data_IF_576374714363
#
_entry.id   IF_576374714363
#
_cell.length_a   1.000
_cell.length_b   1.000
_cell.length_c   1.000
_cell.angle_alpha   90.00
_cell.angle_beta   90.00
_cell.angle_gamma   90.00
#
_symmetry.space_group_name_H-M   'P 1'
#
loop_
_entity.id
_entity.type
_entity.pdbx_description
1 polymer ?
#
# COMPACT_ATOMS: atom_id res chain seq x y z
N UNK A 1 2.16 12.00 21.77
CA UNK A 1 1.51 10.82 21.10
C UNK A 1 2.88 10.68 20.17
N UNK A 2 3.08 9.45 19.86
CA UNK A 2 4.30 8.77 18.74
C UNK A 2 3.78 8.12 17.65
N UNK A 3 4.11 8.29 16.42
CA UNK A 3 3.70 7.54 15.54
C UNK A 3 5.09 6.44 14.85
N UNK A 4 4.34 5.46 13.82
CA UNK A 4 5.72 4.60 13.71
C UNK A 4 5.14 4.99 12.03
N UNK A 5 6.60 4.53 11.60
CA UNK A 5 7.04 4.99 10.48
C UNK A 5 7.99 3.87 9.99
N UNK A 6 7.79 3.14 8.88
CA UNK A 6 8.60 2.50 7.71
C UNK A 6 8.90 2.72 6.74
N UNK A 7 9.96 1.68 6.35
CA UNK A 7 10.47 2.14 4.91
C UNK A 7 9.61 0.97 4.15
N UNK A 8 9.14 0.72 2.94
CA UNK A 8 8.60 0.14 1.96
C UNK A 8 9.35 -0.35 0.90
N UNK A 9 10.57 0.24 1.11
CA UNK A 9 11.66 -0.62 -0.14
C UNK A 9 13.11 -0.96 0.65
N UNK A 10 13.55 -2.19 0.40
CA UNK A 10 14.56 -2.73 0.73
C UNK A 10 15.89 -1.99 0.87
N UNK A 11 16.40 -1.90 1.67
CA UNK A 11 17.38 -0.74 2.32
C UNK A 11 18.45 -1.43 2.29
N UNK A 12 20.03 -1.03 1.69
CA UNK A 12 20.80 -1.72 1.73
C UNK A 12 21.96 -0.91 2.74
N UNK A 13 22.85 -1.59 4.01
CA UNK A 13 23.60 -1.20 4.77
C UNK A 13 25.12 -1.12 3.70
N UNK A 14 25.76 -0.19 3.03
CA UNK A 14 27.15 -0.56 2.67
C UNK A 14 28.39 0.10 3.67
N UNK A 15 29.71 -0.84 3.68
CA UNK A 15 30.62 0.40 4.50
C UNK A 15 31.27 1.26 3.46
N UNK A 16 31.32 2.10 3.96
CA UNK A 16 32.63 3.59 3.24
C UNK A 16 34.31 3.02 3.32
N UNK A 17 34.54 2.38 3.91
CA UNK A 17 35.75 1.40 4.08
C UNK A 17 36.16 2.27 5.74
N UNK A 18 35.70 3.13 6.26
CA UNK A 18 36.26 3.55 7.40
C UNK A 18 34.89 2.94 8.55
N UNK A 19 34.77 1.95 8.39
CA UNK A 19 33.86 1.44 9.49
C UNK A 19 32.17 2.10 10.08
N UNK A 20 31.95 3.33 8.82
CA UNK A 20 30.32 3.94 9.11
C UNK A 20 30.22 3.04 8.24
N UNK A 21 28.56 2.22 8.22
CA UNK A 21 27.84 2.05 7.50
C UNK A 21 26.74 2.74 6.94
N UNK A 22 26.34 3.15 5.86
CA UNK A 22 25.68 4.52 5.16
C UNK A 22 24.40 3.45 4.42
N UNK A 23 22.81 3.68 5.05
CA UNK A 23 22.08 2.88 4.40
C UNK A 23 21.81 4.00 3.08
N UNK A 24 21.33 2.87 1.53
CA UNK A 24 21.01 3.21 0.94
C UNK A 24 19.41 2.65 -0.05
N UNK A 25 19.30 3.46 -0.75
CA UNK A 25 17.82 2.82 -1.42
C UNK A 25 18.75 1.76 -2.64
N UNK A 26 17.88 1.27 -3.34
CA UNK A 26 18.23 0.24 -4.73
C UNK A 26 18.80 1.33 -5.85
N UNK A 27 17.96 2.38 -5.91
CA UNK A 27 18.65 3.59 -6.42
C UNK A 27 19.89 3.86 -6.08
N UNK A 28 20.59 3.86 -5.33
CA UNK A 28 21.77 4.20 -4.44
C UNK A 28 21.75 5.75 -3.94
N UNK A 29 20.55 6.05 -3.46
CA UNK A 29 20.36 7.62 -2.97
C UNK A 29 19.86 7.16 -1.17
N UNK A 30 20.67 8.05 -0.13
CA UNK A 30 21.00 8.44 0.92
C UNK A 30 19.99 8.64 1.61
N UNK A 31 18.88 9.45 0.63
CA UNK A 31 17.91 9.67 1.34
C UNK A 31 16.70 9.30 0.98
N UNK A 32 16.11 8.18 2.37
CA UNK A 32 15.32 7.13 2.43
C UNK A 32 13.93 7.63 2.54
N UNK A 33 12.69 7.48 1.99
CA UNK A 33 11.34 7.69 2.09
C UNK A 33 11.01 6.83 3.40
N UNK A 34 10.30 7.24 4.16
CA UNK A 34 9.19 6.82 5.09
C UNK A 34 8.08 6.95 5.37
N UNK A 35 6.94 6.11 5.38
CA UNK A 35 5.53 5.83 5.39
C UNK A 35 5.02 6.01 6.93
N UNK A 36 4.21 6.80 7.33
CA UNK A 36 3.27 6.47 8.42
C UNK A 36 2.48 5.26 8.48
N UNK A 37 2.36 4.27 9.30
CA UNK A 37 1.91 3.40 9.68
C UNK A 37 2.51 1.92 10.47
N UNK A 38 1.03 0.96 10.91
CA UNK A 38 1.70 -0.02 11.31
C UNK A 38 1.53 -0.79 10.36
N UNK A 39 2.10 -2.11 10.14
CA UNK A 39 1.94 -3.26 9.50
C UNK A 39 1.53 -3.80 10.06
N UNK A 40 0.44 -4.33 9.33
CA UNK A 40 -0.94 -5.03 9.29
C UNK A 40 -0.61 -6.61 8.45
N UNK A 41 -1.00 -7.35 8.89
CA UNK A 41 -1.37 -9.00 7.69
C UNK A 41 -2.72 -9.41 7.58
N UNK A 42 -3.11 -9.87 6.78
CA UNK A 42 -4.10 -10.29 6.53
C UNK A 42 -4.53 -11.69 6.28
N UNK A 43 -4.69 -12.69 6.84
CA UNK A 43 -4.25 -14.02 5.80
C UNK A 43 -5.95 -14.82 5.81
N UNK A 44 -6.24 -15.27 4.83
CA UNK A 44 -7.32 -15.97 4.72
C UNK A 44 -6.87 -17.63 3.64
N UNK A 45 -7.78 -18.34 3.57
CA UNK A 45 -7.59 -19.78 2.47
C UNK A 45 -8.83 -19.54 1.84
N UNK A 46 -8.46 -19.55 0.45
CA UNK A 46 -9.33 -20.11 -0.67
C UNK A 46 -10.53 -21.27 -0.35
N UNK A 47 -11.46 -21.09 0.04
CA UNK A 47 -12.19 -22.07 0.31
C UNK A 47 -12.93 -22.96 -0.92
N UNK A 48 -13.43 -22.00 -2.03
CA UNK A 48 -13.96 -22.94 -3.18
C UNK A 48 -12.74 -21.65 -4.52
N UNK A 49 -13.06 -22.43 -5.79
CA UNK A 49 -12.96 -21.79 -6.90
C UNK A 49 -14.20 -20.91 -7.30
N UNK A 50 -15.01 -19.47 -6.45
CA UNK A 50 -15.91 -19.08 -6.63
C UNK A 50 -15.58 -17.55 -7.30
N UNK A 51 -15.55 -17.59 -8.30
CA UNK A 51 -15.51 -16.11 -9.00
C UNK A 51 -15.57 -14.81 -8.56
N UNK A 52 -16.77 -15.27 -7.56
CA UNK A 52 -17.54 -13.56 -6.80
C UNK A 52 -16.87 -14.42 -5.39
N UNK A 53 -15.56 -14.91 -4.71
CA UNK A 53 -15.22 -14.73 -3.68
C UNK A 53 -15.06 -13.39 -3.45
N UNK A 54 -15.35 -13.26 -2.27
CA UNK A 54 -15.05 -12.06 -1.53
C UNK A 54 -14.15 -12.56 -0.68
N UNK A 55 -13.15 -11.78 0.38
CA UNK A 55 -12.41 -11.57 1.27
C UNK A 55 -12.20 -10.35 2.33
N UNK A 56 -13.11 -10.14 3.56
CA UNK A 56 -13.06 -8.73 4.00
C UNK A 56 -11.72 -9.24 4.63
N UNK A 57 -11.51 -7.67 4.82
CA UNK A 57 -10.40 -6.78 5.62
C UNK A 57 -11.13 -6.06 6.63
N UNK A 58 -11.34 -6.35 7.88
CA UNK A 58 -11.84 -5.30 8.79
C UNK A 58 -11.00 -4.52 9.75
N UNK A 59 -10.25 -3.71 8.67
CA UNK A 59 -9.55 -2.56 9.51
C UNK A 59 -10.30 -0.97 8.02
N UNK A 60 -10.47 -0.03 8.95
CA UNK A 60 -10.77 1.08 8.45
C UNK A 60 -9.61 1.94 8.28
N UNK A 61 -8.59 1.30 8.77
CA UNK A 61 -7.10 2.09 8.29
C UNK A 61 -5.98 2.03 7.75
N UNK A 62 -6.44 0.82 6.46
CA UNK A 62 -6.36 0.38 5.69
C UNK A 62 -5.32 1.07 4.45
N UNK A 63 -4.50 1.58 4.48
CA UNK A 63 -4.03 2.03 3.36
C UNK A 63 -3.88 1.31 1.87
N UNK A 64 -4.55 1.38 0.91
CA UNK A 64 -4.88 1.02 -0.32
C UNK A 64 -3.73 0.72 -0.65
N UNK A 65 -3.33 1.96 -1.50
CA UNK A 65 -1.75 2.12 -1.94
C UNK A 65 -0.71 0.73 -1.84
N UNK A 66 -0.46 0.80 -0.26
CA UNK A 66 0.44 0.41 0.55
C UNK A 66 0.36 -1.38 0.17
N UNK A 67 -0.95 -1.69 0.13
CA UNK A 67 -1.39 -3.62 0.09
C UNK A 67 -0.63 -3.73 -1.06
N UNK A 68 -0.39 -5.03 -0.23
CA UNK A 68 0.55 -6.07 -1.13
C UNK A 68 -0.12 -7.21 -1.00
N UNK A 69 -0.78 -8.50 -1.86
CA UNK A 69 -1.19 -9.26 -1.97
C UNK A 69 -0.47 -10.52 -2.41
N UNK A 70 -0.35 -11.39 -1.99
CA UNK A 70 0.72 -12.41 -1.93
C UNK A 70 -0.10 -13.68 -2.23
N UNK A 71 0.02 -15.07 -2.94
CA UNK A 71 -0.72 -16.17 -2.89
C UNK A 71 0.07 -17.14 -2.95
N UNK A 72 -0.10 -18.05 -1.88
CA UNK A 72 1.08 -19.49 -1.81
C UNK A 72 -0.36 -20.38 -1.99
N UNK A 73 0.41 -21.38 -3.25
CA UNK A 73 -0.20 -22.85 -3.55
C UNK A 73 -0.81 -23.73 -2.21
N UNK A 74 -0.46 -23.63 -0.97
CA UNK A 74 -1.43 -24.53 0.15
C UNK A 74 -0.73 -23.02 1.54
N UNK A 75 -1.51 -23.64 2.75
CA UNK A 75 -0.56 -22.94 3.40
C UNK A 75 0.92 -22.69 4.19
N UNK A 76 0.99 -24.33 4.09
CA UNK A 76 2.37 -24.22 3.85
C UNK A 76 3.66 -23.71 2.92
N UNK A 77 3.13 -23.68 1.80
CA UNK A 77 4.35 -23.05 0.98
C UNK A 77 4.73 -21.87 1.47
N UNK A 78 6.46 -21.80 0.70
CA UNK A 78 7.26 -20.98 1.18
C UNK A 78 7.21 -19.87 -0.23
N UNK A 79 7.18 -20.81 -1.45
CA UNK A 79 6.89 -19.53 -2.82
C UNK A 79 5.25 -18.86 -2.84
N UNK A 80 5.28 -18.01 -3.40
CA UNK A 80 4.00 -17.38 -3.80
C UNK A 80 4.00 -16.24 -5.33
N UNK A 81 3.30 -16.40 -5.44
CA UNK A 81 2.81 -15.20 -6.61
C UNK A 81 2.32 -13.98 -5.79
N UNK A 82 2.90 -13.06 -6.14
CA UNK A 82 2.42 -11.59 -5.73
C UNK A 82 1.29 -11.17 -6.90
N UNK A 83 0.36 -10.55 -6.62
CA UNK A 83 -0.62 -10.19 -7.26
C UNK A 83 -0.58 -8.59 -7.64
N UNK A 84 -1.23 -7.93 -8.76
CA UNK A 84 -1.05 -7.08 -8.95
C UNK A 84 -2.27 -6.20 -8.51
N UNK A 85 -2.59 -4.62 -7.78
CA UNK A 85 -3.69 -4.22 -8.47
C UNK A 85 -4.25 -3.75 -9.47
N UNK A 86 -5.57 -4.13 -9.97
CA UNK A 86 -5.85 -4.16 -11.26
C UNK A 86 -6.36 -2.49 -11.74
N UNK A 87 -5.95 -1.29 -10.36
CA UNK A 87 -5.56 -0.03 -10.79
C UNK A 87 -4.63 0.38 -11.61
N UNK A 88 -3.60 -0.53 -11.14
CA UNK A 88 -1.97 -0.39 -11.45
C UNK A 88 -1.43 -1.25 -12.83
N UNK A 89 -2.53 -2.27 -12.64
CA UNK A 89 -1.80 -3.55 -14.19
C UNK A 89 -1.87 -2.46 -15.42
N UNK A 90 -0.35 -2.92 -15.89
CA UNK A 90 -0.52 -2.44 -17.56
C UNK A 90 -0.94 -3.96 -18.91
N UNK A 91 -1.10 -4.74 -18.18
CA UNK A 91 -1.32 -6.01 -18.98
C UNK A 91 -2.48 -6.72 -18.83
N UNK A 92 -3.97 -6.77 -19.07
CA UNK A 92 -5.16 -7.25 -18.30
C UNK A 92 -5.46 -8.32 -19.27
N UNK A 93 -5.66 -9.83 -18.91
CA UNK A 93 -5.93 -10.79 -19.21
C UNK A 93 -5.83 -12.10 -18.22
N UNK A 94 -6.72 -13.05 -18.77
CA UNK A 94 -6.92 -14.35 -18.11
C UNK A 94 -6.30 -15.29 -17.00
N UNK A 95 -4.74 -14.99 -17.89
CA UNK A 95 -3.82 -14.98 -16.73
C UNK A 95 -2.76 -14.43 -15.90
N UNK A 96 -2.73 -13.08 -15.82
CA UNK A 96 -2.22 -12.28 -15.16
C UNK A 96 -2.97 -11.81 -13.48
N UNK A 97 -2.31 -12.21 -13.14
CA UNK A 97 -2.32 -12.02 -11.40
C UNK A 97 -2.54 -10.94 -10.73
N UNK A 98 -4.07 -11.01 -11.02
CA UNK A 98 -4.81 -9.35 -10.08
C UNK A 98 -5.64 -9.64 -9.24
N UNK A 99 -5.41 -8.52 -8.52
CA UNK A 99 -6.41 -8.58 -7.22
C UNK A 99 -7.43 -7.23 -7.66
N UNK A 100 -8.66 -7.10 -6.82
CA UNK A 100 -8.97 -5.60 -6.75
C UNK A 100 -9.50 -5.69 -5.49
N UNK A 101 -9.01 -4.11 -5.00
CA UNK A 101 -9.37 -3.80 -3.37
C UNK A 101 -10.29 -2.66 -3.68
N UNK A 102 -11.46 -3.01 -2.80
CA UNK A 102 -12.71 -2.10 -2.71
C UNK A 102 -13.02 -1.59 -1.57
N UNK A 103 -13.74 -0.44 -1.09
CA UNK A 103 -14.03 0.09 0.01
C UNK A 103 -15.71 -0.10 0.44
N UNK A 104 -15.74 -1.08 1.09
CA UNK A 104 -17.24 -1.43 1.03
C UNK A 104 -18.24 -0.37 2.27
N UNK A 105 -19.17 0.06 2.14
CA UNK A 105 -19.77 1.17 2.98
C UNK A 105 -19.87 1.12 4.39
N UNK A 106 -19.03 -0.24 5.19
CA UNK A 106 -19.04 -0.21 6.83
C UNK A 106 -17.47 0.24 6.86
N UNK A 107 -16.77 1.18 5.97
CA UNK A 107 -15.43 1.47 6.12
C UNK A 107 -14.60 0.34 5.90
N UNK A 108 -14.81 -1.28 5.85
CA UNK A 108 -13.88 -2.55 5.51
C UNK A 108 -13.34 -2.60 3.98
N UNK A 109 -12.46 -3.55 4.14
CA UNK A 109 -12.12 -3.53 2.36
C UNK A 109 -12.64 -4.73 1.85
N UNK A 110 -12.91 -4.91 0.75
CA UNK A 110 -12.94 -6.19 0.26
C UNK A 110 -12.46 -6.15 -0.87
N UNK A 111 -11.59 -7.55 -0.51
CA UNK A 111 -10.44 -8.30 -1.81
C UNK A 111 -11.12 -9.12 -2.60
N UNK A 112 -11.22 -8.80 -3.81
CA UNK A 112 -11.68 -9.93 -4.83
C UNK A 112 -10.39 -10.29 -6.20
N UNK A 113 -11.22 -11.16 -6.47
CA UNK A 113 -9.57 -11.68 -7.64
C UNK A 113 -10.32 -11.68 -8.94
N UNK A 114 -9.80 -11.90 -10.55
CA UNK A 114 -10.93 -12.12 -11.54
C UNK A 114 -10.91 -13.63 -11.76
N UNK A 115 -11.92 -13.81 -12.44
CA UNK A 115 -12.55 -15.22 -13.19
C UNK A 115 -11.83 -16.10 -13.68
N UNK A 116 -10.48 -16.05 -13.90
CA UNK A 116 -9.67 -17.17 -14.46
C UNK A 116 -10.29 -17.17 -16.09
N UNK A 117 -11.06 -16.51 -16.88
CA UNK A 117 -11.63 -16.51 -17.78
C UNK A 117 -11.19 -15.26 -18.97
N UNK A 118 -11.95 -14.18 -18.12
CA UNK A 118 -12.38 -12.94 -19.16
C UNK A 118 -10.39 -12.13 -18.53
N UNK A 119 -10.41 -11.61 -17.32
CA UNK A 119 -9.01 -10.96 -16.73
C UNK A 119 -9.03 -11.95 -15.36
N UNK A 120 -7.57 -11.58 -15.00
CA UNK A 120 -6.79 -11.91 -13.51
C UNK A 120 -6.96 -13.68 -13.43
N UNK A 121 -6.71 -14.16 -12.68
CA UNK A 121 -6.03 -15.53 -12.31
C UNK A 121 -7.36 -15.53 -10.99
N UNK A 122 -7.89 -16.34 -10.39
CA UNK A 122 -8.94 -17.12 -9.20
C UNK A 122 -7.51 -17.97 -8.41
N UNK A 123 -7.46 -17.65 -6.80
CA UNK A 123 -6.71 -18.80 -6.23
C UNK A 123 -7.75 -19.41 -6.53
N UNK A 124 -6.90 -20.96 -6.36
CA UNK A 124 -7.39 -22.12 -6.35
C UNK A 124 -7.91 -22.61 -4.55
N UNK A 125 -9.09 -23.05 -4.42
CA UNK A 125 -9.20 -24.15 -3.32
C UNK A 125 -8.14 -24.56 -2.54
N UNK A 126 -8.18 -23.77 -1.22
CA UNK A 126 -6.87 -24.51 -0.40
C UNK A 126 -5.81 -23.69 -0.11
N UNK A 127 -5.57 -22.61 -1.48
CA UNK A 127 -4.45 -21.40 -1.53
C UNK A 127 -4.42 -20.70 -0.34
N UNK A 128 -3.49 -20.54 0.18
CA UNK A 128 -3.09 -19.17 1.34
C UNK A 128 -3.45 -17.78 0.76
N UNK A 129 -4.28 -16.56 1.06
CA UNK A 129 -3.70 -15.35 0.77
C UNK A 129 -3.67 -14.62 1.73
N UNK A 130 -2.39 -13.92 1.32
CA UNK A 130 -1.83 -13.37 2.40
C UNK A 130 -1.73 -11.31 1.62
N UNK A 131 -2.23 -10.73 2.56
CA UNK A 131 -2.27 -9.06 2.47
C UNK A 131 -1.48 -8.53 3.47
N UNK A 132 -0.55 -7.81 3.29
CA UNK A 132 0.39 -7.03 4.23
C UNK A 132 -0.38 -5.72 3.77
N UNK A 133 -0.56 -4.73 4.56
CA UNK A 133 -0.77 -3.36 4.45
C UNK A 133 -0.34 -2.22 5.59
N UNK A 134 -0.06 -1.23 5.63
CA UNK A 134 -0.17 -0.36 6.32
C UNK A 134 -1.48 -0.01 7.28
N UNK A 135 -1.62 0.38 8.05
CA UNK A 135 -2.79 0.86 8.57
C UNK A 135 -2.06 2.25 9.51
N UNK A 136 -2.70 3.50 8.63
CA UNK A 136 -2.60 4.67 8.43
C UNK A 136 -3.49 5.72 9.72
N UNK A 137 -2.79 6.36 10.46
CA UNK A 137 -3.53 7.52 11.22
C UNK A 137 -4.10 8.76 10.61
N UNK A 138 -3.93 8.81 9.16
CA UNK A 138 -4.31 10.21 8.74
C UNK A 138 -3.13 11.25 8.73
N UNK A 139 -3.95 12.45 8.52
CA UNK A 139 -3.56 13.55 8.88
C UNK A 139 -2.47 13.67 10.08
N UNK A 140 -3.31 13.04 11.29
CA UNK A 140 -2.44 13.08 12.91
C UNK A 140 -0.92 13.38 13.28
N UNK A 141 -0.32 12.55 11.98
CA UNK A 141 0.83 11.96 11.49
C UNK A 141 1.74 13.08 10.87
N UNK A 142 1.57 13.92 10.55
CA UNK A 142 1.68 15.37 9.51
C UNK A 142 3.02 15.95 10.79
N UNK A 143 3.70 16.73 9.94
CA UNK A 143 4.42 17.81 10.73
C UNK A 143 5.42 17.18 11.63
N UNK A 144 5.74 15.79 11.16
CA UNK A 144 6.25 15.26 12.38
C UNK A 144 8.31 15.54 11.95
N UNK A 145 8.95 16.15 12.92
CA UNK A 145 10.22 16.76 12.25
C UNK A 145 11.35 16.07 13.32
N UNK A 146 11.14 14.94 14.08
CA UNK A 146 11.71 13.99 14.55
C UNK A 146 12.15 12.87 14.93
N UNK A 147 12.04 11.85 14.02
CA UNK A 147 12.42 10.40 13.53
C UNK A 147 13.80 9.97 14.46
N UNK A 148 13.41 8.49 15.40
CA UNK A 148 13.64 8.05 15.69
C UNK A 148 14.26 6.73 15.74
N UNK A 149 15.06 6.14 14.90
CA UNK A 149 15.30 4.59 14.72
C UNK A 149 14.86 3.78 16.00
N UNK A 150 14.03 2.78 15.68
CA UNK A 150 13.79 1.89 16.71
C UNK A 150 14.58 0.88 16.47
N UNK A 151 15.25 0.12 15.43
CA UNK A 151 15.99 -0.94 15.02
C UNK A 151 16.75 -1.18 15.31
N UNK A 152 17.84 -2.02 15.92
CA UNK A 152 19.12 -1.94 16.03
C UNK A 152 19.72 -2.88 14.96
N UNK A 153 20.70 -2.66 13.90
CA UNK A 153 20.73 -3.73 13.13
C UNK A 153 22.21 -4.49 13.77
N UNK A 154 22.52 -5.84 13.34
CA UNK A 154 23.08 -6.75 14.14
C UNK A 154 24.32 -7.02 12.45
N UNK A 155 25.63 -6.93 12.54
CA UNK A 155 26.27 -7.18 11.47
C UNK A 155 27.33 -8.49 12.57
N UNK A 156 27.42 -9.49 12.15
CA UNK A 156 28.38 -9.98 12.39
C UNK A 156 28.38 -10.56 14.15
N UNK A 157 27.44 -10.04 14.62
CA UNK A 157 27.00 -10.24 16.18
C UNK A 157 27.12 -9.59 17.05
N UNK A 158 27.63 -7.94 16.09
CA UNK A 158 27.69 -7.16 16.87
C UNK A 158 26.26 -5.69 16.81
N UNK A 159 25.58 -5.34 17.75
CA UNK A 159 24.65 -4.27 17.51
C UNK A 159 25.16 -2.68 17.11
N UNK A 160 25.13 -2.26 15.87
CA UNK A 160 24.83 -1.05 15.66
C UNK A 160 23.67 -0.24 16.23
N UNK A 161 24.08 1.13 16.25
CA UNK A 161 22.54 2.04 16.28
C UNK A 161 22.80 2.68 15.29
N UNK A 162 21.33 2.81 14.90
CA UNK A 162 21.14 3.70 13.52
C UNK A 162 21.06 5.07 14.10
N UNK A 163 21.43 5.99 13.50
CA UNK A 163 21.23 7.58 13.07
C UNK A 163 20.75 8.10 12.28
N UNK A 164 19.28 8.83 12.09
CA UNK A 164 18.62 9.09 11.35
C UNK A 164 18.56 10.52 11.20
N UNK A 165 18.85 11.57 10.05
CA UNK A 165 18.63 12.95 9.94
C UNK A 165 17.72 13.28 9.61
N UNK A 166 16.87 14.10 9.64
CA UNK A 166 15.45 14.57 9.08
C UNK A 166 15.56 15.54 7.70
N UNK A 167 15.24 15.12 6.05
CA UNK A 167 15.47 15.74 5.25
C UNK A 167 14.11 16.89 5.37
N UNK A 168 12.80 16.70 5.61
CA UNK A 168 11.51 16.73 5.03
C UNK A 168 10.49 16.35 6.73
N UNK A 169 10.17 17.32 6.92
CA UNK A 169 9.47 17.20 7.49
C UNK A 169 7.86 15.73 7.42
N UNK A 170 7.13 15.06 8.18
CA UNK A 170 6.12 14.19 7.39
C UNK A 170 5.06 15.14 6.82
N UNK A 171 4.86 14.70 5.59
CA UNK A 171 3.41 15.16 5.37
C UNK A 171 2.72 14.25 4.11
N UNK A 172 1.16 14.76 3.65
CA UNK A 172 0.23 13.79 2.58
C UNK A 172 -0.46 13.07 3.72
N UNK A 173 -0.58 13.07 4.97
CA UNK A 173 -1.50 12.47 5.24
C UNK A 173 -2.83 13.30 5.36
N UNK A 174 -3.55 13.02 4.72
CA UNK A 174 -5.20 13.39 5.00
C UNK A 174 -6.03 12.64 5.42
N UNK A 175 -7.51 13.63 5.65
CA UNK A 175 -8.45 13.04 6.23
C UNK A 175 -9.50 12.22 5.12
N UNK A 176 -9.93 11.16 5.54
CA UNK A 176 -10.85 10.48 4.50
C UNK A 176 -12.24 11.44 4.18
N UNK A 177 -12.34 11.57 3.35
CA UNK A 177 -13.41 12.26 2.12
C UNK A 177 -14.62 11.55 2.87
N UNK A 178 -16.01 12.55 3.03
CA UNK A 178 -17.01 11.52 3.86
C UNK A 178 -18.16 11.41 2.59
N UNK A 179 -18.57 10.63 2.77
CA UNK A 179 -19.99 10.12 2.09
C UNK A 179 -20.74 11.42 1.58
N UNK A 180 -20.91 12.40 2.10
CA UNK A 180 -21.47 13.58 1.55
C UNK A 180 -20.63 14.25 0.50
N UNK A 181 -19.36 14.41 0.93
CA UNK A 181 -18.37 15.31 -0.42
C UNK A 181 -18.28 14.57 -1.24
N UNK A 182 -18.16 12.57 -1.26
CA UNK A 182 -18.30 12.13 -2.47
C UNK A 182 -19.49 12.01 -3.25
N UNK A 183 -20.93 12.18 -2.90
CA UNK A 183 -21.94 12.45 -3.36
C UNK A 183 -22.43 13.92 -4.32
N UNK A 184 -21.81 15.07 -3.37
CA UNK A 184 -21.60 16.27 -4.20
C UNK A 184 -20.59 16.74 -5.22
N UNK A 185 -19.10 15.56 -4.88
CA UNK A 185 -18.39 15.60 -6.02
C UNK A 185 -18.35 14.71 -7.67
N UNK A 186 -18.55 13.22 -7.02
CA UNK A 186 -19.10 12.05 -8.32
C UNK A 186 -19.28 12.88 -9.26
N UNK A 187 -21.01 13.65 -9.56
CA UNK A 187 -21.27 13.73 -10.80
C UNK A 187 -20.36 14.67 -11.48
N UNK A 188 -19.57 15.97 -10.84
CA UNK A 188 -18.49 16.48 -11.04
C UNK A 188 -17.58 15.65 -12.36
N UNK A 189 -16.85 14.75 -11.36
CA UNK A 189 -16.17 13.77 -12.04
C UNK A 189 -16.45 13.19 -12.82
N UNK A 190 -17.58 12.67 -12.50
CA UNK A 190 -18.08 11.82 -13.85
C UNK A 190 -18.32 12.32 -15.27
N UNK A 191 -18.68 13.80 -14.66
CA UNK A 191 -19.10 15.04 -16.51
C UNK A 191 -18.13 15.53 -16.94
N UNK A 192 -16.68 15.39 -16.13
CA UNK A 192 -15.31 15.69 -16.95
C UNK A 192 -14.76 14.68 -17.69
N UNK A 193 -15.17 13.27 -17.21
CA UNK A 193 -14.21 12.60 -18.48
C UNK A 193 -13.20 12.17 -18.43
N UNK A 194 -12.36 12.59 -17.28
CA UNK A 194 -10.56 13.26 -17.25
C UNK A 194 -10.28 13.98 -18.63
N UNK A 195 -11.10 15.29 -19.03
CA UNK A 195 -11.12 15.80 -19.75
C UNK A 195 -11.10 17.58 -19.17
N UNK A 196 -10.17 17.94 -19.79
CA UNK A 196 -9.88 19.49 -18.79
C UNK A 196 -10.54 20.63 -20.18
N UNK A 197 -11.82 21.14 -19.99
CA UNK A 197 -12.42 21.65 -21.34
C UNK A 197 -13.30 22.94 -21.04
N UNK A 198 -13.77 22.45 -19.55
CA UNK A 198 -14.38 23.77 -19.25
C UNK A 198 -13.32 24.50 -17.69
N UNK A 199 -13.77 25.41 -17.35
CA UNK A 199 -13.09 25.62 -15.92
C UNK A 199 -13.81 25.08 -14.63
N UNK A 200 -14.97 24.59 -14.81
CA UNK A 200 -15.35 23.43 -13.99
C UNK A 200 -14.75 22.24 -14.11
N UNK A 201 -14.18 22.06 -14.94
CA UNK A 201 -13.65 20.69 -15.03
C UNK A 201 -12.35 20.52 -14.90
N UNK A 202 -11.24 21.58 -14.79
CA UNK A 202 -10.02 22.38 -13.98
C UNK A 202 -9.76 22.39 -12.67
N UNK A 203 -11.06 22.78 -11.94
CA UNK A 203 -11.51 22.86 -10.78
C UNK A 203 -11.56 21.67 -10.13
N UNK A 204 -12.39 20.51 -11.10
CA UNK A 204 -12.56 19.09 -10.52
C UNK A 204 -11.26 18.54 -10.43
N UNK A 205 -10.30 18.55 -11.45
CA UNK A 205 -9.11 17.81 -11.58
C UNK A 205 -8.09 18.40 -11.09
N UNK A 206 -8.18 19.66 -10.45
CA UNK A 206 -7.12 19.97 -9.66
C UNK A 206 -7.17 19.54 -8.10
N UNK A 207 -8.38 19.73 -7.79
CA UNK A 207 -9.10 19.47 -6.33
C UNK A 207 -8.75 17.80 -6.19
N UNK A 208 -8.77 16.87 -7.25
CA UNK A 208 -8.49 15.69 -7.23
C UNK A 208 -6.59 15.33 -7.25
N UNK A 209 -6.09 15.94 -7.90
CA UNK A 209 -4.55 15.67 -8.01
C UNK A 209 -3.84 16.45 -7.50
N UNK A 210 -4.05 17.39 -6.51
CA UNK A 210 -3.46 18.26 -5.72
C UNK A 210 -3.99 18.41 -4.67
N UNK A 211 -4.99 17.92 -3.75
CA UNK A 211 -5.66 18.52 -2.28
C UNK A 211 -4.86 17.62 -1.70
#
# INVERSE_FOLDING_TARGET
>A
ITYTFQTRETVTANDDGSGIYQFKTNAGSTNIEIFEGTQKTKTFIADSVSQDALYIIPDKNLDVDTAIVRVYESPTSVAFTTYQNLKAATLINAATALYILKESPNEFFELSFGDGITFGVTPKAGYKIEVDYLAVQGPAANDGALFTPITQVNVGGTGYTITAQTVTNSLGGDIKETNQSIRTNAPFQYATQNRMVTADDYSSLVLRNFS
#
